data_IF_516495148580
#
_entry.id   IF_516495148580
#
_cell.length_a   1.000
_cell.length_b   1.000
_cell.length_c   1.000
_cell.angle_alpha   90.00
_cell.angle_beta   90.00
_cell.angle_gamma   90.00
#
_symmetry.space_group_name_H-M   'P 1'
#
loop_
_entity.id
_entity.type
_entity.pdbx_description
1 polymer ?
#
# COMPACT_ATOMS: atom_id res chain seq x y z
N UNK A 1 3.44 -10.72 -8.30
CA UNK A 1 4.38 -10.79 -9.16
C UNK A 1 4.35 -9.74 -9.98
N UNK A 2 3.30 -9.51 -10.42
CA UNK A 2 3.13 -8.60 -11.67
C UNK A 2 3.22 -7.09 -11.27
N UNK A 3 2.80 -6.69 -10.13
CA UNK A 3 3.63 -4.78 -9.60
C UNK A 3 5.05 -4.94 -9.82
N UNK A 4 5.49 -6.01 -8.94
CA UNK A 4 7.09 -5.84 -8.72
C UNK A 4 7.92 -5.97 -10.22
N UNK A 5 6.97 -6.52 -11.20
CA UNK A 5 7.71 -6.72 -12.79
C UNK A 5 7.42 -5.37 -13.89
N UNK A 6 6.05 -4.73 -13.25
CA UNK A 6 6.37 -3.83 -13.77
C UNK A 6 6.74 -2.52 -13.08
N UNK A 7 6.88 -2.83 -12.06
CA UNK A 7 7.31 -1.54 -11.52
C UNK A 7 9.22 -1.52 -11.48
N UNK A 8 9.86 -2.88 -11.87
CA UNK A 8 11.18 -2.91 -12.03
C UNK A 8 11.40 -2.39 -13.50
N UNK A 9 10.64 -2.96 -14.73
CA UNK A 9 10.98 -2.27 -15.93
C UNK A 9 10.55 -0.78 -16.38
N UNK A 10 9.84 -0.28 -15.34
CA UNK A 10 9.57 1.28 -15.44
C UNK A 10 8.66 1.58 -15.80
N UNK A 11 8.00 0.81 -15.84
CA UNK A 11 6.57 1.47 -16.34
C UNK A 11 5.82 2.63 -16.12
N UNK A 12 5.53 3.14 -17.50
CA UNK A 12 4.93 4.67 -16.46
C UNK A 12 3.44 5.21 -16.45
N UNK A 13 3.17 3.73 -14.89
CA UNK A 13 2.04 3.53 -14.37
C UNK A 13 2.36 4.74 -13.43
N UNK A 14 1.51 5.08 -12.46
CA UNK A 14 0.53 5.23 -11.37
C UNK A 14 0.06 4.28 -10.56
N UNK A 15 0.40 3.76 -9.48
CA UNK A 15 -0.19 2.55 -8.68
C UNK A 15 -0.57 3.24 -7.31
N UNK A 16 -1.74 3.46 -7.28
CA UNK A 16 -2.29 4.12 -5.72
C UNK A 16 -2.57 2.78 -5.58
N UNK A 17 -2.01 2.62 -4.19
CA UNK A 17 -2.45 1.38 -3.12
C UNK A 17 -3.29 1.72 -2.01
N UNK A 18 -4.15 1.30 -1.65
CA UNK A 18 -5.15 1.61 -1.10
C UNK A 18 -4.93 0.56 0.67
N UNK A 19 -3.69 0.64 1.45
CA UNK A 19 -3.19 -0.08 2.00
C UNK A 19 -4.05 -0.08 3.43
N UNK A 20 -5.21 -0.86 3.85
CA UNK A 20 -5.74 -0.92 5.00
C UNK A 20 -6.11 -2.35 5.68
N UNK A 21 -4.38 -2.97 5.32
CA UNK A 21 -4.18 -4.09 6.10
C UNK A 21 -4.68 -5.13 6.30
N UNK A 22 -6.23 -5.82 5.68
CA UNK A 22 -6.72 -6.39 5.73
C UNK A 22 -7.69 -6.65 4.42
N UNK A 23 -8.36 -8.04 3.97
CA UNK A 23 -9.04 -7.98 2.77
C UNK A 23 -10.58 -7.33 3.34
N UNK A 24 -10.76 -6.00 3.15
CA UNK A 24 -12.16 -5.97 3.09
C UNK A 24 -12.93 -6.52 2.49
N UNK A 25 -13.26 -6.45 1.33
CA UNK A 25 -14.80 -6.80 0.69
C UNK A 25 -14.90 -8.30 0.93
N UNK A 26 -14.31 -9.36 1.65
CA UNK A 26 -13.65 -10.36 1.27
C UNK A 26 -14.34 -10.61 3.12
N UNK A 27 -14.37 -9.93 3.88
CA UNK A 27 -14.44 -10.63 5.46
C UNK A 27 -13.97 -9.91 6.10
N UNK A 28 -12.82 -9.31 5.68
CA UNK A 28 -11.30 -8.61 6.70
C UNK A 28 -10.37 -10.02 7.35
N UNK A 29 -10.03 -10.58 6.28
CA UNK A 29 -9.17 -11.79 6.30
C UNK A 29 -7.56 -11.30 6.46
N UNK A 30 -7.03 -11.68 6.75
CA UNK A 30 -5.01 -11.39 6.73
C UNK A 30 -5.26 -11.08 5.27
N UNK A 31 -4.20 -9.64 5.25
CA UNK A 31 -3.42 -9.37 4.07
C UNK A 31 -2.01 -9.66 4.43
N UNK A 32 -1.24 -9.29 3.49
CA UNK A 32 0.31 -9.37 3.36
C UNK A 32 1.03 -8.40 4.18
N UNK A 33 0.00 -7.23 4.46
CA UNK A 33 0.41 -5.89 5.32
C UNK A 33 -0.09 -5.74 6.71
N UNK A 34 -1.07 -6.86 6.94
CA UNK A 34 -1.73 -7.32 8.22
C UNK A 34 -0.60 -6.95 9.42
N UNK A 35 -0.98 -6.28 10.35
CA UNK A 35 0.39 -6.02 11.83
C UNK A 35 0.75 -7.05 12.04
N UNK A 36 1.59 -7.59 13.21
CA UNK A 36 2.09 -8.07 13.94
C UNK A 36 0.66 -8.08 15.22
N UNK A 37 0.27 -9.03 15.56
CA UNK A 37 -0.78 -9.41 17.24
C UNK A 37 -2.03 -8.87 16.30
N UNK A 38 -2.57 -8.28 14.95
CA UNK A 38 -3.52 -7.39 14.38
C UNK A 38 -4.55 -9.15 14.89
N UNK A 39 -5.51 -8.73 14.88
CA UNK A 39 -6.81 -9.91 14.81
C UNK A 39 -7.33 -9.96 13.19
N UNK A 40 -7.55 -10.94 12.62
CA UNK A 40 -8.22 -10.83 11.60
C UNK A 40 -9.28 -11.66 11.81
N UNK A 41 -10.15 -12.12 10.27
CA UNK A 41 -10.94 -13.03 10.46
C UNK A 41 -10.46 -14.64 10.14
N UNK A 42 -9.34 -14.47 9.35
CA UNK A 42 -8.40 -15.93 8.96
C UNK A 42 -7.50 -16.24 10.05
N UNK A 43 -6.83 -14.82 11.04
CA UNK A 43 -6.46 -14.80 12.18
C UNK A 43 -6.61 -14.62 13.70
N UNK A 44 -7.56 -15.21 14.27
CA UNK A 44 -8.76 -14.43 15.27
C UNK A 44 -7.48 -14.09 16.85
N UNK A 45 -6.54 -15.11 16.77
CA UNK A 45 -5.39 -14.52 17.93
C UNK A 45 -4.23 -13.33 17.31
N UNK A 46 -4.21 -13.17 16.00
CA UNK A 46 -3.56 -12.03 15.89
C UNK A 46 -2.80 -12.27 14.76
N UNK A 47 -2.39 -11.44 13.84
CA UNK A 47 -0.50 -11.71 12.95
C UNK A 47 0.84 -12.47 14.36
N UNK A 48 0.80 -13.73 14.03
CA UNK A 48 1.66 -14.64 14.60
C UNK A 48 3.04 -14.61 13.98
N UNK A 49 4.39 -14.43 13.92
CA UNK A 49 5.19 -14.47 13.02
C UNK A 49 5.92 -15.65 13.04
N UNK A 50 5.80 -16.91 13.46
CA UNK A 50 6.37 -18.01 13.74
C UNK A 50 5.18 -19.05 12.59
N UNK A 51 3.70 -18.09 12.48
CA UNK A 51 2.82 -19.00 11.63
C UNK A 51 2.91 -18.45 10.15
N UNK A 52 2.66 -17.14 10.46
CA UNK A 52 2.27 -16.06 9.36
C UNK A 52 3.04 -15.20 8.61
N UNK A 53 4.46 -15.13 9.46
CA UNK A 53 5.94 -14.78 8.97
C UNK A 53 5.66 -13.08 9.07
N UNK A 54 6.46 -11.98 8.52
CA UNK A 54 6.61 -10.86 9.37
C UNK A 54 5.37 -9.67 7.96
N UNK A 55 4.98 -8.97 8.16
CA UNK A 55 4.51 -8.28 7.21
C UNK A 55 5.37 -7.48 6.12
N UNK A 56 4.88 -7.20 5.05
CA UNK A 56 5.38 -7.08 4.05
C UNK A 56 5.41 -5.49 4.15
N UNK A 57 6.23 -4.81 4.01
CA UNK A 57 6.78 -3.65 4.01
C UNK A 57 6.56 -2.99 2.02
N UNK A 58 5.83 -3.21 2.03
CA UNK A 58 5.00 -3.08 0.19
C UNK A 58 6.18 -1.75 -0.31
N UNK A 59 5.61 -1.09 0.16
CA UNK A 59 6.74 0.80 -0.16
C UNK A 59 8.40 0.48 -0.01
N UNK A 60 8.41 -0.43 1.31
CA UNK A 60 10.12 -0.20 1.02
C UNK A 60 10.72 -1.19 0.28
N UNK A 61 9.80 -2.62 -0.24
CA UNK A 61 10.45 -3.34 -1.28
C UNK A 61 10.27 -2.37 -2.70
N UNK A 62 9.30 -1.55 -3.07
CA UNK A 62 9.13 -0.95 -4.06
C UNK A 62 9.85 -0.03 -4.56
N UNK A 63 10.21 0.72 -3.13
CA UNK A 63 11.54 1.70 -3.03
C UNK A 63 12.77 1.59 -3.82
N UNK A 64 12.96 0.38 -3.73
CA UNK A 64 14.50 -0.27 -4.13
C UNK A 64 14.70 -0.80 -5.30
N UNK A 65 13.77 -0.82 -6.06
CA UNK A 65 13.44 -1.24 -7.83
C UNK A 65 14.14 0.10 -8.68
N UNK A 66 14.86 -0.16 -9.37
CA UNK A 66 15.13 0.99 -10.20
C UNK A 66 14.62 1.64 -11.35
N UNK A 67 13.13 0.95 -11.51
CA UNK A 67 12.41 1.69 -12.55
C UNK A 67 11.40 2.26 -12.05
N UNK A 68 10.88 2.56 -10.25
CA UNK A 68 10.28 3.01 -9.80
C UNK A 68 11.17 4.41 -9.52
N UNK A 69 10.24 5.69 -9.82
CA UNK A 69 10.67 7.23 -9.82
C UNK A 69 10.39 8.04 -8.44
N UNK A 70 8.97 7.52 -8.21
CA UNK A 70 8.26 8.09 -6.80
C UNK A 70 7.95 6.55 -6.08
N UNK A 71 7.83 6.56 -4.71
CA UNK A 71 7.18 5.95 -3.79
C UNK A 71 7.10 6.64 -2.43
N UNK A 72 5.64 6.76 -2.49
CA UNK A 72 5.40 7.62 -1.11
C UNK A 72 4.08 6.76 -0.22
N UNK A 73 3.80 7.31 0.93
CA UNK A 73 3.13 6.36 2.08
C UNK A 73 2.22 7.50 2.43
N UNK A 74 1.15 8.16 1.91
CA UNK A 74 0.27 9.06 2.29
C UNK A 74 -0.88 8.60 3.47
N UNK A 75 -1.66 9.56 4.26
CA UNK A 75 -2.68 9.03 5.21
C UNK A 75 -3.92 10.01 4.67
N UNK A 76 -5.23 9.45 4.87
CA UNK A 76 -6.56 10.63 4.53
C UNK A 76 -7.27 10.99 6.00
N UNK A 77 -6.83 10.49 7.20
CA UNK A 77 -7.17 10.78 8.43
C UNK A 77 -7.77 12.24 8.58
N UNK A 78 -6.83 12.91 7.99
CA UNK A 78 -6.94 14.31 8.11
C UNK A 78 -6.98 15.48 7.45
N UNK A 79 -7.86 16.47 7.13
CA UNK A 79 -7.94 17.19 5.99
C UNK A 79 -6.46 17.56 5.54
N UNK A 80 -5.89 17.79 5.92
CA UNK A 80 -4.01 18.35 6.18
C UNK A 80 -3.40 17.30 5.30
N UNK A 81 -3.35 16.30 5.54
CA UNK A 81 -2.98 14.89 5.11
C UNK A 81 -3.31 14.73 3.75
N UNK A 82 -4.71 14.83 3.88
CA UNK A 82 -5.45 14.43 2.31
C UNK A 82 -4.71 15.65 1.06
N UNK A 83 -4.72 16.86 1.40
CA UNK A 83 -4.00 18.02 1.08
C UNK A 83 -2.05 17.78 0.34
N UNK A 84 -1.67 16.66 1.26
CA UNK A 84 -0.63 16.39 1.16
C UNK A 84 -1.03 15.13 -0.16
N UNK A 85 -1.64 14.01 -0.12
CA UNK A 85 -1.96 12.77 -0.45
C UNK A 85 -2.74 13.47 -1.88
N UNK A 86 -3.17 14.57 -2.42
CA UNK A 86 -3.77 15.07 -3.30
C UNK A 86 -2.70 15.51 -4.40
N UNK A 87 -1.38 16.50 -3.47
CA UNK A 87 -0.03 16.75 -3.89
C UNK A 87 0.34 15.94 -4.64
N UNK A 88 0.41 14.21 -3.91
CA UNK A 88 1.41 13.84 -4.15
C UNK A 88 0.91 12.62 -5.48
N UNK A 89 -0.41 12.65 -5.32
CA UNK A 89 -1.34 12.24 -6.64
C UNK A 89 -0.69 12.67 -8.04
N UNK A 90 -0.71 13.93 -7.64
CA UNK A 90 -0.61 15.04 -8.80
C UNK A 90 0.80 14.71 -9.63
N UNK A 91 1.83 14.74 -8.76
CA UNK A 91 3.21 14.63 -9.05
C UNK A 91 3.72 13.02 -9.59
N UNK A 92 2.81 11.86 -9.10
CA UNK A 92 2.76 10.62 -9.51
C UNK A 92 2.30 10.98 -11.25
N UNK A 93 1.54 11.15 -11.37
CA UNK A 93 0.75 11.44 -12.77
C UNK A 93 1.45 12.31 -13.70
N UNK A 94 2.40 13.23 -13.06
CA UNK A 94 3.07 14.38 -13.94
C UNK A 94 4.42 13.49 -14.15
N UNK A 95 4.71 12.34 -13.05
CA UNK A 95 5.72 11.69 -13.08
C UNK A 95 6.07 10.65 -14.83
N UNK A 96 4.41 10.13 -14.67
CA UNK A 96 4.01 9.45 -15.43
C UNK A 96 4.01 9.61 -16.75
N UNK A 97 3.27 10.76 -17.45
CA UNK A 97 3.14 11.32 -18.65
C UNK A 97 4.56 12.20 -19.04
N UNK A 98 5.70 12.21 -18.03
CA UNK A 98 6.95 12.42 -18.08
C UNK A 98 7.82 11.23 -18.32
N UNK A 99 6.92 10.07 -18.74
CA UNK A 99 8.20 9.45 -19.10
C UNK A 99 9.33 8.92 -17.88
N UNK A 100 9.08 9.02 -16.60
CA UNK A 100 10.08 9.40 -15.96
C UNK A 100 10.08 7.43 -15.11
N UNK A 101 9.07 6.74 -15.52
CA UNK A 101 8.51 5.45 -14.89
C UNK A 101 7.82 5.28 -13.56
N UNK A 102 7.83 4.09 -12.76
CA UNK A 102 6.42 3.74 -12.15
C UNK A 102 6.50 4.45 -10.92
N UNK A 103 4.97 5.40 -10.50
CA UNK A 103 5.01 5.86 -9.22
C UNK A 103 4.15 5.34 -8.71
N UNK A 104 3.94 5.02 -7.55
CA UNK A 104 3.90 4.54 -6.27
C UNK A 104 3.10 5.29 -5.08
N UNK A 105 1.72 5.42 -5.08
CA UNK A 105 1.27 6.46 -3.83
C UNK A 105 0.75 5.03 -2.97
N UNK A 106 0.90 4.92 -1.73
CA UNK A 106 0.57 4.19 -0.49
C UNK A 106 -0.16 4.82 -0.22
N UNK A 107 -1.84 4.38 0.45
CA UNK A 107 -2.04 5.42 1.13
C UNK A 107 -3.28 4.35 1.95
N UNK A 108 -2.53 4.67 3.34
CA UNK A 108 -2.68 4.38 4.49
C UNK A 108 -4.19 4.58 4.82
N UNK A 109 -5.70 3.45 4.91
CA UNK A 109 -6.61 3.40 5.00
C UNK A 109 -7.40 3.26 6.67
N UNK A 110 -8.16 3.50 7.01
CA UNK A 110 -9.21 2.72 7.95
C UNK A 110 -10.54 2.14 7.17
N UNK A 111 -10.70 0.64 8.22
CA UNK A 111 -11.73 -0.34 7.51
C UNK A 111 -12.21 -0.46 8.28
N UNK A 112 -13.53 0.09 8.65
CA UNK A 112 -14.42 0.40 9.97
C UNK A 112 -15.06 -1.20 9.94
N UNK A 113 -15.62 -1.27 8.83
CA UNK A 113 -16.41 -2.80 8.88
C UNK A 113 -15.51 -4.12 9.19
N UNK A 114 -14.36 -3.72 8.20
CA UNK A 114 -13.21 -5.20 8.31
C UNK A 114 -12.77 -5.19 9.71
N UNK A 115 -12.24 -4.02 10.31
CA UNK A 115 -11.42 -3.86 11.88
C UNK A 115 -12.93 -3.91 12.69
N UNK A 116 -14.00 -3.56 12.79
CA UNK A 116 -15.09 -4.01 13.52
C UNK A 116 -14.76 -2.80 14.76
N UNK A 117 -14.53 -1.57 14.44
CA UNK A 117 -14.70 -0.32 14.66
C UNK A 117 -15.74 0.44 15.07
#
# INVERSE_FOLDING_TARGET
AETIHAANRGENIVIIFVNNAIYGMTGGQMAPTTLIGMPTATCPYGRDVALNGYPLKIGNILAQLDGTCLVTSQSVQTPAAVRKTKKMLRLAFENSMAGKGTSVVEVVSTCSSGWKL
#
